data_IF_618146355602
#
_entry.id   IF_618146355602
#
_cell.length_a   1.000
_cell.length_b   1.000
_cell.length_c   1.000
_cell.angle_alpha   90.00
_cell.angle_beta   90.00
_cell.angle_gamma   90.00
#
_symmetry.space_group_name_H-M   'P 1'
#
loop_
_entity.id
_entity.type
_entity.pdbx_description
1 polymer ?
#
# COMPACT_ATOMS: atom_id res chain seq x y z
N UNK A 1 10.66 -26.80 28.36
CA UNK A 1 12.05 -25.73 28.11
C UNK A 1 11.17 -24.53 27.52
N UNK A 2 11.16 -23.34 27.63
CA UNK A 2 10.31 -22.30 27.57
C UNK A 2 11.91 -21.89 26.69
N UNK A 3 11.34 -21.64 25.21
CA UNK A 3 12.32 -21.38 24.44
C UNK A 3 11.82 -20.63 23.64
N UNK A 4 12.56 -19.14 22.73
CA UNK A 4 11.52 -18.23 21.63
C UNK A 4 11.70 -19.19 20.11
N UNK A 5 10.96 -19.71 19.83
CA UNK A 5 10.48 -20.12 18.37
C UNK A 5 9.25 -19.63 17.87
N UNK A 6 9.43 -19.72 16.36
CA UNK A 6 8.27 -19.10 15.24
C UNK A 6 8.00 -20.63 14.96
N UNK A 7 6.74 -20.93 14.61
CA UNK A 7 6.03 -21.73 14.14
C UNK A 7 4.97 -21.39 13.02
N UNK A 8 4.80 -22.00 12.19
CA UNK A 8 3.56 -22.06 11.02
C UNK A 8 2.75 -23.30 11.49
N UNK A 9 1.28 -23.21 11.34
CA UNK A 9 0.53 -24.11 11.05
C UNK A 9 -0.20 -24.07 10.20
N UNK A 10 -0.73 -25.25 9.41
CA UNK A 10 -1.10 -24.87 7.85
C UNK A 10 -1.75 -26.19 7.33
N UNK A 11 -2.87 -25.88 6.51
CA UNK A 11 -3.35 -27.25 6.17
C UNK A 11 -3.29 -27.16 4.71
N UNK A 12 -2.66 -28.08 3.98
CA UNK A 12 -2.81 -28.53 2.36
C UNK A 12 -4.18 -28.54 1.73
N UNK A 13 -4.98 -29.13 2.42
CA UNK A 13 -6.36 -29.16 1.96
C UNK A 13 -7.12 -27.85 1.56
N UNK A 14 -6.89 -27.16 3.23
CA UNK A 14 -8.22 -26.07 2.83
C UNK A 14 -7.17 -24.16 2.34
N UNK A 15 -5.75 -24.93 1.94
CA UNK A 15 -4.97 -23.99 1.64
C UNK A 15 -4.66 -22.77 2.79
N UNK A 16 -5.06 -23.09 4.07
CA UNK A 16 -4.92 -21.84 4.80
C UNK A 16 -3.21 -22.25 5.49
N UNK A 17 -3.18 -21.06 6.37
CA UNK A 17 -2.06 -21.56 7.19
C UNK A 17 -1.96 -20.09 8.24
N UNK A 18 -1.56 -20.09 9.31
CA UNK A 18 -0.83 -19.62 10.39
C UNK A 18 -0.06 -19.41 10.79
N UNK A 19 0.98 -18.28 11.03
CA UNK A 19 2.44 -17.75 11.13
C UNK A 19 2.05 -17.22 12.75
N UNK A 20 2.75 -18.07 14.22
CA UNK A 20 2.93 -17.67 15.45
C UNK A 20 4.60 -17.24 15.99
N UNK A 21 4.29 -17.11 17.01
CA UNK A 21 5.61 -17.30 18.00
C UNK A 21 4.96 -16.83 19.41
N UNK A 22 5.81 -17.95 19.91
CA UNK A 22 5.52 -18.55 21.28
C UNK A 22 6.96 -19.07 22.32
N UNK A 23 7.26 -19.06 23.17
CA UNK A 23 8.41 -19.53 24.26
C UNK A 23 7.86 -20.94 24.77
N UNK A 24 6.24 -20.83 24.27
CA UNK A 24 5.39 -22.67 25.04
C UNK A 24 4.70 -22.89 23.86
N UNK A 25 4.98 -24.14 22.73
CA UNK A 25 4.88 -24.61 21.94
C UNK A 25 3.06 -25.37 21.96
N UNK A 26 3.63 -25.90 22.84
CA UNK A 26 2.74 -27.19 23.57
C UNK A 26 1.43 -26.16 23.95
N UNK A 27 1.53 -25.24 24.86
CA UNK A 27 0.45 -24.64 25.41
C UNK A 27 -0.17 -23.42 24.21
N UNK A 28 0.58 -22.98 23.13
CA UNK A 28 -0.10 -22.08 22.29
C UNK A 28 -0.45 -23.08 20.94
N UNK A 29 -0.39 -24.35 20.65
CA UNK A 29 -0.99 -25.14 19.86
C UNK A 29 -2.05 -25.57 20.21
N UNK A 30 -2.49 -25.87 21.57
CA UNK A 30 -3.40 -26.09 22.76
C UNK A 30 -4.50 -25.33 22.71
N UNK A 31 -4.23 -24.14 22.49
CA UNK A 31 -5.08 -22.70 22.09
C UNK A 31 -5.77 -22.65 20.81
N UNK A 32 -4.61 -23.42 19.63
CA UNK A 32 -5.03 -23.05 18.57
C UNK A 32 -6.06 -24.58 18.38
N UNK A 33 -6.39 -25.51 18.87
CA UNK A 33 -7.23 -26.84 18.27
C UNK A 33 -8.30 -26.35 18.74
N UNK A 34 -8.56 -25.41 20.11
CA UNK A 34 -9.82 -24.62 20.84
C UNK A 34 -10.30 -23.35 19.90
N UNK A 35 -9.61 -22.77 18.88
CA UNK A 35 -10.26 -22.12 17.74
C UNK A 35 -11.11 -22.53 16.78
N UNK A 36 -12.20 -22.16 16.27
CA UNK A 36 -12.99 -23.14 15.64
C UNK A 36 -12.08 -22.28 13.68
N UNK A 37 -11.61 -21.41 13.65
CA UNK A 37 -11.08 -21.01 12.59
C UNK A 37 -9.28 -22.12 12.24
N UNK A 38 -8.84 -22.13 13.51
CA UNK A 38 -7.23 -22.30 12.90
C UNK A 38 -7.72 -24.28 13.28
N UNK A 39 -8.82 -24.39 13.84
CA UNK A 39 -8.84 -26.19 14.10
C UNK A 39 -8.77 -27.15 13.08
N UNK A 40 -8.91 -26.58 11.61
CA UNK A 40 -8.80 -27.35 10.80
C UNK A 40 -7.02 -27.42 9.99
N UNK A 41 -6.12 -26.43 11.13
CA UNK A 41 -4.38 -26.44 10.50
C UNK A 41 -4.33 -27.86 11.01
N UNK A 42 -3.60 -28.73 10.44
CA UNK A 42 -3.32 -29.73 11.08
C UNK A 42 -2.03 -30.53 10.91
N UNK A 43 -0.78 -29.69 9.93
CA UNK A 43 0.29 -29.56 9.87
C UNK A 43 0.69 -28.14 10.85
N UNK A 44 2.25 -28.77 11.47
CA UNK A 44 2.41 -27.50 11.87
C UNK A 44 4.40 -28.13 11.46
N UNK A 45 5.30 -26.63 11.06
CA UNK A 45 6.77 -26.45 11.29
C UNK A 45 7.13 -25.31 12.68
N UNK A 46 8.06 -26.14 12.89
CA UNK A 46 8.58 -25.04 14.25
C UNK A 46 10.15 -24.72 13.46
N UNK A 47 10.15 -23.11 13.59
CA UNK A 47 11.34 -22.52 13.20
C UNK A 47 12.17 -22.46 14.63
N UNK A 48 13.48 -22.70 14.93
CA UNK A 48 14.42 -22.56 15.99
C UNK A 48 15.42 -22.40 15.77
N UNK A 49 16.34 -22.07 16.48
CA UNK A 49 17.50 -21.47 16.47
C UNK A 49 18.40 -21.49 18.08
N UNK A 50 19.76 -22.03 18.40
CA UNK A 50 19.94 -21.54 19.52
C UNK A 50 20.55 -20.19 19.53
N UNK A 51 20.32 -18.91 19.00
CA UNK A 51 20.34 -17.87 18.82
C UNK A 51 19.60 -17.13 19.16
N UNK A 52 17.87 -17.74 18.50
CA UNK A 52 17.38 -17.15 18.81
C UNK A 52 16.50 -16.73 20.44
N UNK A 53 16.00 -14.76 20.12
CA UNK A 53 15.98 -14.26 21.69
C UNK A 53 14.39 -14.08 21.14
N UNK A 54 13.20 -13.09 21.78
CA UNK A 54 12.18 -12.73 21.97
C UNK A 54 12.48 -11.77 20.61
N UNK A 55 13.39 -11.03 20.28
CA UNK A 55 13.18 -9.50 19.38
C UNK A 55 13.20 -10.25 18.02
N UNK A 56 14.31 -11.46 18.06
CA UNK A 56 14.67 -12.22 16.86
C UNK A 56 13.13 -12.83 16.31
N UNK A 57 12.47 -13.36 17.13
CA UNK A 57 11.69 -14.10 16.46
C UNK A 57 10.38 -13.42 16.46
N UNK A 58 10.33 -12.45 16.67
CA UNK A 58 9.15 -11.27 16.53
C UNK A 58 9.30 -10.73 14.88
N UNK A 59 10.78 -10.56 14.82
CA UNK A 59 11.10 -10.00 13.45
C UNK A 59 10.85 -11.12 12.38
N UNK A 60 11.11 -12.01 12.87
CA UNK A 60 11.44 -13.54 11.58
C UNK A 60 10.06 -14.22 11.60
N UNK A 61 8.96 -13.86 12.57
CA UNK A 61 7.71 -14.15 12.65
C UNK A 61 6.73 -13.35 11.52
N UNK A 62 6.96 -11.74 11.83
CA UNK A 62 6.73 -10.39 10.79
C UNK A 62 7.20 -10.74 9.41
N UNK A 63 8.45 -11.02 9.50
CA UNK A 63 9.08 -11.51 7.70
C UNK A 63 7.81 -13.02 6.99
N UNK A 64 7.89 -13.81 7.84
CA UNK A 64 7.29 -14.98 7.24
C UNK A 64 5.72 -14.65 6.90
N UNK A 65 5.08 -13.75 8.01
CA UNK A 65 3.69 -13.08 7.49
C UNK A 65 3.81 -12.69 6.66
N UNK A 66 4.30 -11.77 6.39
CA UNK A 66 5.01 -11.15 4.98
C UNK A 66 5.19 -11.47 3.83
N UNK A 67 6.14 -12.33 3.85
CA UNK A 67 6.29 -12.82 2.67
C UNK A 67 5.26 -14.51 2.22
N UNK A 68 4.84 -14.66 3.30
CA UNK A 68 4.39 -16.25 3.14
C UNK A 68 2.44 -15.54 2.52
N UNK A 69 2.19 -14.08 2.65
CA UNK A 69 1.12 -13.83 2.29
C UNK A 69 1.14 -13.46 0.93
N UNK A 70 2.49 -12.79 0.50
CA UNK A 70 2.70 -12.42 -1.30
C UNK A 70 2.91 -13.63 -1.87
N UNK A 71 3.74 -14.86 -1.24
CA UNK A 71 4.02 -15.95 -1.96
C UNK A 71 2.29 -17.07 -2.28
N UNK A 72 1.13 -16.77 -1.44
CA UNK A 72 0.21 -16.89 -2.14
C UNK A 72 -0.07 -18.58 -2.12
N UNK A 73 0.92 -19.52 -1.50
CA UNK A 73 0.73 -20.66 -1.54
C UNK A 73 -0.62 -20.96 -0.24
N UNK A 74 -0.20 -20.12 0.99
CA UNK A 74 -1.68 -20.59 1.58
C UNK A 74 -2.40 -19.15 1.77
N UNK A 75 -3.70 -19.26 1.95
CA UNK A 75 -3.92 -17.36 2.35
C UNK A 75 -3.84 -17.84 4.20
N UNK A 76 -3.16 -17.07 4.74
CA UNK A 76 -2.95 -16.08 5.73
C UNK A 76 -3.90 -16.07 6.59
N UNK A 77 -4.22 -16.75 7.80
CA UNK A 77 -5.07 -16.44 8.68
C UNK A 77 -4.86 -15.29 9.79
N UNK A 78 -3.71 -14.68 9.67
CA UNK A 78 -3.59 -13.97 10.70
C UNK A 78 -4.08 -12.44 10.53
N UNK A 79 -4.15 -11.69 11.78
CA UNK A 79 -5.11 -10.67 11.79
C UNK A 79 -4.21 -9.46 11.61
N UNK A 80 -2.55 -9.52 12.14
CA UNK A 80 -1.66 -8.85 11.39
C UNK A 80 -0.18 -9.01 11.30
N UNK A 81 1.05 -8.22 11.35
CA UNK A 81 1.63 -8.78 10.44
C UNK A 81 2.86 -8.79 11.64
N UNK A 82 2.19 -8.95 13.30
CA UNK A 82 3.19 -9.08 14.04
C UNK A 82 4.19 -7.71 14.64
N UNK A 83 4.93 -7.91 14.94
CA UNK A 83 5.92 -6.29 15.53
C UNK A 83 7.35 -6.42 15.09
N UNK A 84 7.45 -5.80 13.89
CA UNK A 84 8.79 -5.78 13.12
C UNK A 84 9.59 -4.65 13.32
N UNK A 85 9.61 -3.65 13.56
CA UNK A 85 10.41 -2.52 13.72
C UNK A 85 11.47 -1.90 15.11
N UNK A 86 11.66 -3.13 15.68
CA UNK A 86 12.57 -2.62 16.22
C UNK A 86 14.26 -2.80 16.38
N UNK A 87 14.74 -1.89 16.52
CA UNK A 87 16.51 -1.97 15.94
C UNK A 87 16.64 -2.29 16.98
N UNK A 88 17.36 -4.04 17.20
CA UNK A 88 17.82 -4.91 18.14
C UNK A 88 19.32 -5.21 17.69
N UNK A 89 20.04 -5.57 18.62
CA UNK A 89 21.57 -5.83 18.10
C UNK A 89 21.31 -6.81 17.18
N UNK A 90 22.71 -7.23 16.27
CA UNK A 90 22.36 -7.83 15.05
C UNK A 90 21.57 -8.40 13.63
N UNK A 91 20.53 -7.47 14.00
CA UNK A 91 19.20 -7.01 13.02
C UNK A 91 20.11 -8.15 11.59
N UNK A 92 21.26 -7.21 11.06
CA UNK A 92 21.64 -7.49 9.37
C UNK A 92 21.73 -9.24 9.81
N UNK A 93 22.27 -9.72 10.55
CA UNK A 93 22.70 -11.45 10.78
C UNK A 93 21.48 -12.13 10.51
N UNK A 94 20.45 -11.74 10.91
CA UNK A 94 18.59 -12.30 11.15
C UNK A 94 18.50 -12.39 9.83
N UNK A 95 18.75 -11.06 8.56
CA UNK A 95 18.17 -11.47 7.47
C UNK A 95 18.70 -11.79 6.80
N UNK A 96 20.02 -13.19 6.93
CA UNK A 96 20.66 -13.74 6.24
C UNK A 96 19.67 -15.05 6.55
N UNK A 97 19.61 -15.16 8.24
CA UNK A 97 18.99 -16.13 8.60
C UNK A 97 17.68 -16.88 8.31
N UNK A 98 17.03 -15.39 8.04
CA UNK A 98 15.65 -15.22 7.39
C UNK A 98 15.61 -16.20 6.42
N UNK A 99 16.77 -15.48 5.04
CA UNK A 99 16.98 -15.97 3.67
C UNK A 99 16.99 -17.93 3.88
N UNK A 100 18.09 -18.47 4.88
CA UNK A 100 18.09 -19.87 5.54
C UNK A 100 16.76 -20.91 5.46
N UNK A 101 16.17 -20.08 6.25
CA UNK A 101 14.40 -20.10 6.70
C UNK A 101 13.41 -20.40 5.56
N UNK A 102 13.67 -19.47 4.60
CA UNK A 102 12.96 -19.52 3.32
C UNK A 102 13.10 -20.79 2.44
N UNK A 103 14.28 -20.22 2.32
CA UNK A 103 15.36 -21.52 1.41
C UNK A 103 14.77 -23.01 1.89
N UNK A 104 14.62 -23.25 3.10
CA UNK A 104 14.25 -24.47 3.89
C UNK A 104 12.78 -24.98 3.60
N UNK A 105 11.95 -24.04 4.22
CA UNK A 105 10.67 -23.88 3.43
C UNK A 105 10.30 -24.11 2.35
N UNK A 106 11.44 -23.87 1.29
CA UNK A 106 10.78 -23.99 -0.35
C UNK A 106 11.24 -25.49 -0.83
N UNK A 107 12.34 -25.81 -0.31
CA UNK A 107 12.77 -27.23 -0.04
C UNK A 107 11.37 -27.97 0.20
N UNK A 108 10.75 -28.07 1.21
CA UNK A 108 9.41 -28.27 1.80
C UNK A 108 8.59 -28.25 0.92
N UNK A 109 8.35 -27.37 0.14
CA UNK A 109 6.95 -26.84 -0.61
C UNK A 109 5.88 -26.59 0.43
N UNK A 110 6.20 -25.93 0.71
CA UNK A 110 5.96 -24.69 2.08
C UNK A 110 5.47 -23.38 1.65
N UNK A 111 6.30 -23.46 0.96
CA UNK A 111 6.61 -22.09 0.01
C UNK A 111 6.83 -22.53 -1.46
N UNK A 112 6.52 -21.25 -2.31
CA UNK A 112 6.64 -21.53 -3.73
C UNK A 112 7.78 -21.06 -4.72
N UNK A 113 7.77 -19.28 -4.10
CA UNK A 113 8.27 -18.32 -4.64
C UNK A 113 9.83 -17.84 -4.21
N UNK A 114 10.52 -17.50 -5.03
CA UNK A 114 11.52 -17.09 -4.62
C UNK A 114 11.29 -15.23 -3.85
N UNK A 115 12.74 -14.96 -2.85
CA UNK A 115 12.56 -13.93 -2.24
C UNK A 115 12.37 -12.71 -3.08
N UNK A 116 13.24 -12.32 -4.10
CA UNK A 116 13.73 -11.46 -5.16
C UNK A 116 12.12 -11.16 -5.92
N UNK A 117 11.31 -12.46 -6.24
CA UNK A 117 10.19 -12.38 -6.81
C UNK A 117 9.04 -12.07 -6.04
N UNK A 118 8.93 -12.33 -4.48
CA UNK A 118 8.06 -11.70 -3.31
C UNK A 118 8.14 -10.77 -3.26
N UNK A 119 9.22 -9.98 -3.40
CA UNK A 119 9.42 -8.21 -3.08
C UNK A 119 9.08 -7.55 -4.03
N UNK A 120 9.04 -8.11 -5.49
CA UNK A 120 8.77 -7.20 -6.40
C UNK A 120 7.36 -7.70 -7.01
N UNK A 121 6.62 -8.23 -6.23
CA UNK A 121 4.80 -8.44 -6.22
C UNK A 121 4.54 -7.32 -5.67
N UNK A 122 3.26 -6.95 -6.62
CA UNK A 122 2.23 -6.05 -5.96
C UNK A 122 1.78 -6.34 -4.41
N UNK A 123 1.11 -7.76 -4.24
CA UNK A 123 0.75 -8.02 -3.07
C UNK A 123 2.23 -7.78 -1.81
N UNK A 124 3.51 -7.84 -2.27
CA UNK A 124 4.08 -7.63 -1.27
C UNK A 124 4.42 -5.88 -0.69
N UNK A 125 4.54 -4.93 -2.03
CA UNK A 125 4.25 -4.03 -2.16
C UNK A 125 3.22 -3.13 -1.48
N UNK A 126 1.97 -3.40 -1.68
CA UNK A 126 0.66 -3.14 -0.80
C UNK A 126 -0.13 -4.01 0.38
N UNK A 127 0.87 -4.45 0.48
CA UNK A 127 0.97 -5.62 2.26
C UNK A 127 0.35 -4.34 3.46
N UNK A 128 -0.84 -5.23 3.78
CA UNK A 128 -0.84 -4.54 5.02
C UNK A 128 -0.07 -5.02 5.92
N UNK A 129 0.50 -6.00 6.30
CA UNK A 129 1.74 -6.78 6.58
C UNK A 129 2.64 -6.41 7.35
N UNK A 130 3.37 -5.55 7.01
CA UNK A 130 4.67 -4.17 6.12
C UNK A 130 4.33 -3.82 7.98
N UNK A 131 5.47 -3.52 8.39
CA UNK A 131 6.02 -2.40 9.96
C UNK A 131 5.69 -1.31 8.98
N UNK A 132 4.73 -0.06 9.86
CA UNK A 132 4.93 0.88 9.85
C UNK A 132 5.95 1.64 10.62
N UNK A 133 6.39 2.86 9.51
CA UNK A 133 7.40 3.60 10.72
C UNK A 133 6.45 4.93 11.81
N UNK A 134 7.35 5.25 12.68
CA UNK A 134 7.05 6.14 14.18
C UNK A 134 6.04 6.71 13.33
N UNK A 135 6.05 7.58 12.26
CA UNK A 135 5.35 8.96 11.66
C UNK A 135 3.72 8.06 11.28
N UNK A 136 3.93 7.24 10.66
CA UNK A 136 2.87 6.55 9.84
C UNK A 136 1.92 5.57 11.46
N UNK A 137 2.34 4.87 12.00
CA UNK A 137 1.75 5.03 13.34
C UNK A 137 1.12 5.80 14.29
N UNK A 138 1.64 6.94 14.20
CA UNK A 138 1.37 8.22 14.87
C UNK A 138 0.49 8.97 14.15
N UNK A 139 0.13 8.74 13.05
CA UNK A 139 -0.89 9.51 12.32
C UNK A 139 -1.92 8.29 12.41
N UNK A 140 -2.22 6.74 12.24
CA UNK A 140 -2.81 6.16 12.55
C UNK A 140 -3.90 6.02 13.54
N UNK A 141 -2.87 6.50 15.03
CA UNK A 141 -3.58 6.85 16.13
C UNK A 141 -4.37 8.27 16.49
N UNK A 142 -3.85 8.88 15.68
CA UNK A 142 -4.57 10.52 16.11
C UNK A 142 -5.75 9.86 15.25
N UNK A 143 -5.89 9.48 13.96
CA UNK A 143 -7.00 9.51 13.04
C UNK A 143 -7.95 8.67 13.57
N UNK A 144 -8.10 7.60 14.57
CA UNK A 144 -8.50 6.74 14.68
C UNK A 144 -9.04 7.17 16.32
N UNK A 145 -8.19 8.14 17.23
CA UNK A 145 -8.65 8.78 18.25
C UNK A 145 -9.26 9.92 17.80
N UNK A 146 -9.30 10.58 15.98
CA UNK A 146 -10.45 11.18 15.67
C UNK A 146 -12.08 10.77 15.38
N UNK A 147 -11.74 9.63 15.09
CA UNK A 147 -13.07 8.74 14.40
C UNK A 147 -13.34 8.25 15.93
N UNK A 148 -13.08 7.71 17.23
CA UNK A 148 -13.59 7.51 18.05
C UNK A 148 -14.06 8.76 19.20
N UNK A 149 -13.70 9.82 18.91
CA UNK A 149 -14.58 10.85 19.94
C UNK A 149 -16.01 10.83 19.14
N UNK A 150 -16.85 10.63 20.97
CA UNK A 150 -18.29 10.56 20.45
C UNK A 150 -19.24 11.77 20.10
N UNK A 151 -18.41 13.31 20.77
CA UNK A 151 -19.33 14.74 19.89
C UNK A 151 -19.02 14.97 18.15
N UNK A 152 -18.36 13.89 17.54
CA UNK A 152 -18.12 14.30 16.20
C UNK A 152 -18.81 13.06 15.53
N UNK A 153 -19.75 13.74 14.49
CA UNK A 153 -20.37 13.15 13.80
C UNK A 153 -19.80 12.63 12.29
N UNK A 154 -19.27 13.75 11.50
CA UNK A 154 -18.40 13.63 10.68
C UNK A 154 -17.09 14.20 10.84
N UNK A 155 -16.54 13.67 10.35
CA UNK A 155 -15.29 14.17 10.42
C UNK A 155 -14.52 13.96 8.75
N UNK A 156 -13.30 15.30 8.98
CA UNK A 156 -12.77 15.04 7.27
C UNK A 156 -11.20 15.17 7.62
N UNK A 157 -10.23 14.29 7.50
CA UNK A 157 -8.70 14.46 7.71
C UNK A 157 -8.20 14.51 6.64
N UNK A 158 -7.21 15.01 6.38
CA UNK A 158 -6.01 14.89 5.30
C UNK A 158 -4.63 14.25 5.94
N UNK A 159 -4.01 13.23 5.21
CA UNK A 159 -3.13 12.63 5.27
C UNK A 159 -1.98 13.26 4.46
N UNK A 160 -1.29 14.19 4.76
CA UNK A 160 -0.08 14.76 3.82
C UNK A 160 1.38 14.33 3.60
N UNK A 161 1.55 14.15 2.45
CA UNK A 161 2.84 13.17 2.29
C UNK A 161 3.51 13.34 1.23
N UNK A 162 5.05 13.74 0.36
CA UNK A 162 5.46 13.36 -0.82
C UNK A 162 5.23 12.15 -1.41
N UNK A 163 5.80 11.67 -2.62
CA UNK A 163 6.09 10.18 -3.10
C UNK A 163 6.50 9.60 -2.45
N UNK A 164 6.38 8.31 -2.01
CA UNK A 164 7.32 7.18 -1.08
C UNK A 164 6.94 7.29 0.19
N UNK A 165 6.21 8.28 0.96
CA UNK A 165 5.60 8.31 2.53
C UNK A 165 4.58 6.29 2.64
N UNK A 166 4.27 6.07 1.65
CA UNK A 166 3.78 4.74 1.91
C UNK A 166 1.97 5.24 1.85
N UNK A 167 1.91 6.38 2.08
CA UNK A 167 0.09 6.84 1.74
C UNK A 167 -0.87 5.20 1.71
N UNK A 168 -0.62 4.61 0.87
CA UNK A 168 -1.46 3.43 0.14
C UNK A 168 -1.20 2.38 0.94
N UNK A 169 -0.49 1.99 1.33
CA UNK A 169 -0.10 0.90 2.56
C UNK A 169 -0.64 1.29 3.95
N UNK A 170 -0.80 2.89 4.55
CA UNK A 170 -1.51 3.02 5.63
C UNK A 170 -2.98 3.24 5.02
N UNK A 171 -3.25 3.15 4.03
CA UNK A 171 -4.58 2.85 3.17
C UNK A 171 -5.22 0.94 3.92
N UNK A 172 -4.35 0.92 3.28
CA UNK A 172 -4.65 -0.60 3.15
C UNK A 172 -4.64 -1.24 4.80
N UNK A 173 -3.48 -0.83 5.49
CA UNK A 173 -3.28 -1.36 6.48
C UNK A 173 -4.83 -0.53 7.40
N UNK A 174 -4.84 0.64 7.79
CA UNK A 174 -6.27 1.09 8.28
C UNK A 174 -7.53 0.24 7.97
N UNK A 175 -8.04 -0.16 6.62
CA UNK A 175 -9.13 -0.97 6.45
C UNK A 175 -9.09 -1.99 6.74
N UNK A 176 -7.79 -3.20 6.48
CA UNK A 176 -7.52 -4.16 7.16
C UNK A 176 -7.66 -4.34 8.62
N UNK A 177 -7.26 -2.97 9.82
CA UNK A 177 -7.45 -3.26 10.58
C UNK A 177 -9.05 -2.74 11.64
N UNK A 178 -9.49 -1.81 10.85
CA UNK A 178 -10.51 -1.61 11.25
C UNK A 178 -11.90 -2.54 11.18
N UNK A 179 -11.06 -3.57 10.18
CA UNK A 179 -12.33 -4.62 9.94
C UNK A 179 -12.38 -5.88 10.28
N UNK A 180 -10.71 -6.19 10.62
CA UNK A 180 -10.55 -6.90 11.92
C UNK A 180 -11.17 -7.41 13.12
N UNK A 181 -11.87 -8.86 12.90
CA UNK A 181 -12.62 -8.89 14.05
C UNK A 181 -11.11 -9.62 15.15
N UNK A 182 -10.91 -8.62 16.36
CA UNK A 182 -10.28 -8.61 17.22
C UNK A 182 -10.41 -10.30 17.73
N UNK A 183 -9.93 -11.61 17.85
CA UNK A 183 -10.24 -12.83 18.99
C UNK A 183 -9.36 -12.40 19.84
N UNK A 184 -9.55 -13.21 20.70
CA UNK A 184 -9.16 -12.98 22.12
C UNK A 184 -7.89 -13.88 22.52
N UNK A 185 -7.45 -14.79 20.70
CA UNK A 185 -5.98 -15.22 20.67
C UNK A 185 -5.53 -13.52 19.74
N UNK A 186 -5.77 -13.04 18.92
CA UNK A 186 -5.15 -12.29 18.39
C UNK A 186 -4.98 -10.91 19.50
N UNK A 187 -5.33 -10.57 20.13
CA UNK A 187 -4.93 -10.15 21.97
C UNK A 187 -3.70 -10.20 22.17
N UNK A 188 -3.24 -11.35 22.38
CA UNK A 188 -1.97 -11.91 22.37
C UNK A 188 -1.24 -11.09 21.74
N UNK A 189 -1.42 -11.24 20.09
CA UNK A 189 -0.48 -10.66 18.96
C UNK A 189 -0.45 -9.49 19.12
N UNK A 190 -1.58 -8.46 19.52
CA UNK A 190 -1.95 -6.80 19.77
C UNK A 190 -1.28 -6.56 21.35
N UNK A 191 -0.56 -7.43 22.13
CA UNK A 191 -0.35 -7.52 23.85
C UNK A 191 0.84 -6.04 23.74
N UNK A 192 1.74 -5.97 23.17
CA UNK A 192 2.20 -4.60 22.93
C UNK A 192 1.61 -3.17 22.35
N UNK A 193 0.57 -3.44 22.08
CA UNK A 193 -0.24 -2.12 21.35
C UNK A 193 -1.92 -2.33 21.93
N UNK A 194 -1.42 -2.49 23.02
CA UNK A 194 -3.12 -2.51 24.10
C UNK A 194 -3.77 -1.06 23.41
N UNK A 195 -3.40 0.34 23.41
CA UNK A 195 -3.39 1.05 23.20
C UNK A 195 -4.54 1.29 21.73
N UNK A 196 -3.50 0.42 20.88
CA UNK A 196 -4.18 0.82 19.34
C UNK A 196 -5.52 -0.18 19.30
N UNK A 197 -5.64 -1.07 20.05
CA UNK A 197 -6.90 -2.06 20.28
C UNK A 197 -7.96 -1.35 20.58
N UNK A 198 -7.18 -0.63 22.06
CA UNK A 198 -8.44 0.02 22.64
C UNK A 198 -9.24 1.45 21.92
N UNK A 199 -8.20 1.96 21.09
CA UNK A 199 -8.67 3.33 20.12
C UNK A 199 -9.72 2.16 18.81
N UNK A 200 -9.67 0.85 18.43
CA UNK A 200 -10.44 0.43 17.40
C UNK A 200 -11.46 -0.31 17.84
N UNK A 201 -11.61 -0.41 19.09
CA UNK A 201 -12.84 -0.89 19.75
C UNK A 201 -13.86 0.27 19.88
N UNK A 202 -12.94 1.33 20.35
CA UNK A 202 -14.02 2.41 20.40
C UNK A 202 -14.51 2.64 19.21
N UNK A 203 -13.76 3.26 18.38
CA UNK A 203 -14.52 2.78 16.79
C UNK A 203 -15.66 2.73 16.26
N UNK A 204 -15.38 0.76 16.69
CA UNK A 204 -16.01 0.18 16.56
C UNK A 204 -17.25 0.10 17.42
N UNK A 205 -17.47 0.35 18.53
CA UNK A 205 -18.53 0.45 19.67
C UNK A 205 -19.35 1.78 19.26
N UNK A 206 -18.40 2.96 19.00
CA UNK A 206 -19.37 4.46 18.58
C UNK A 206 -20.13 3.83 17.26
N UNK A 207 -19.79 3.30 16.09
CA UNK A 207 -20.74 2.29 14.74
C UNK A 207 -22.13 2.04 15.38
N UNK A 208 -21.79 1.03 16.41
CA UNK A 208 -22.75 -0.18 17.08
C UNK A 208 -23.66 0.88 17.53
N UNK A 209 -23.22 2.21 18.91
CA UNK A 209 -24.49 3.13 19.40
C UNK A 209 -25.15 3.79 18.49
N UNK A 210 -24.32 3.99 17.00
CA UNK A 210 -25.37 5.75 16.71
C UNK A 210 -26.07 4.96 15.25
N UNK A 211 -25.49 3.81 14.81
CA UNK A 211 -26.44 2.77 13.90
C UNK A 211 -27.46 1.92 14.42
N UNK A 212 -28.59 2.51 14.09
CA UNK A 212 -30.19 1.15 13.53
C UNK A 212 -29.35 -0.14 13.58
N UNK A 213 -28.65 -1.14 14.22
CA UNK A 213 -28.68 -2.25 13.45
C UNK A 213 -26.96 -3.05 13.37
N UNK A 214 -26.47 -3.62 13.96
CA UNK A 214 -25.37 -4.15 13.98
C UNK A 214 -24.74 -4.69 12.85
N UNK A 215 -24.82 -3.86 11.98
CA UNK A 215 -24.11 -3.80 11.18
C UNK A 215 -22.70 -3.59 10.81
N UNK A 216 -21.62 -4.38 9.91
CA UNK A 216 -20.01 -3.79 9.95
C UNK A 216 -20.48 -2.54 9.59
N UNK A 217 -19.48 -1.26 10.27
CA UNK A 217 -18.78 -0.60 9.12
C UNK A 217 -18.56 -0.74 7.81
N UNK A 218 -19.32 0.30 6.51
CA UNK A 218 -19.22 0.47 5.67
C UNK A 218 -18.07 1.27 5.00
N UNK A 219 -17.13 0.75 4.67
CA UNK A 219 -15.88 1.05 4.20
C UNK A 219 -15.87 1.16 3.10
N UNK A 220 -15.40 1.77 2.44
CA UNK A 220 -14.44 1.56 0.67
C UNK A 220 -12.87 2.39 0.98
N UNK A 221 -12.07 2.02 0.30
CA UNK A 221 -10.89 2.54 -0.67
C UNK A 221 -11.27 3.03 -2.04
N UNK A 222 -11.22 4.14 -1.81
CA UNK A 222 -11.35 5.32 -3.19
C UNK A 222 -10.38 5.72 -4.08
N UNK A 223 -10.11 5.07 -5.23
CA UNK A 223 -8.61 5.32 -6.44
C UNK A 223 -9.47 5.90 -7.58
N UNK A 224 -8.70 6.78 -7.74
CA UNK A 224 -8.82 7.89 -8.77
C UNK A 224 -8.43 6.81 -10.22
N UNK A 225 -7.39 6.37 -10.15
CA UNK A 225 -6.16 5.74 -11.10
C UNK A 225 -6.87 4.32 -11.47
N UNK A 226 -7.48 4.50 -12.44
CA UNK A 226 -7.79 3.02 -13.36
C UNK A 226 -6.99 1.68 -12.51
N UNK A 227 -5.54 1.52 -13.33
CA UNK A 227 -4.51 0.80 -13.26
C UNK A 227 -4.18 0.39 -11.66
N UNK A 228 -4.34 1.38 -10.53
CA UNK A 228 -3.46 1.32 -9.01
C UNK A 228 -5.07 0.43 -8.82
N UNK A 229 -6.20 0.82 -9.17
CA UNK A 229 -7.66 0.27 -8.62
C UNK A 229 -7.41 -1.19 -8.62
N UNK A 230 -6.90 -1.68 -10.52
CA UNK A 230 -7.16 -3.37 -10.38
C UNK A 230 -5.97 -3.70 -9.47
N UNK A 231 -5.00 -3.23 -9.51
CA UNK A 231 -3.67 -3.99 -8.55
C UNK A 231 -4.61 -3.91 -7.35
N UNK A 232 -4.93 -2.62 -6.48
CA UNK A 232 -5.40 -3.28 -5.48
C UNK A 232 -6.76 -4.16 -5.28
N UNK A 233 -7.23 -4.22 -6.09
CA UNK A 233 -8.50 -5.42 -5.99
C UNK A 233 -7.82 -6.55 -5.63
N UNK A 234 -6.67 -6.68 -6.70
CA UNK A 234 -5.75 -8.13 -6.39
C UNK A 234 -5.74 -8.13 -5.26
N UNK A 235 -5.17 -7.23 -4.78
CA UNK A 235 -4.37 -7.50 -3.54
C UNK A 235 -5.49 -7.48 -2.28
N UNK A 236 -6.50 -6.98 -2.32
CA UNK A 236 -7.42 -7.31 -1.56
C UNK A 236 -8.20 -8.36 -1.50
N UNK A 237 -8.36 -9.55 -2.67
CA UNK A 237 -8.97 -10.43 -2.87
C UNK A 237 -7.96 -11.49 -1.96
N UNK A 238 -6.77 -11.34 -1.83
CA UNK A 238 -5.78 -12.58 -1.34
C UNK A 238 -5.15 -12.04 0.26
N UNK A 239 -6.12 -10.79 0.76
CA UNK A 239 -5.68 -10.47 2.20
C UNK A 239 -7.13 -10.97 2.59
N UNK A 240 -6.96 -11.54 4.01
CA UNK A 240 -8.14 -12.38 5.05
C UNK A 240 -9.29 -10.95 5.59
N UNK A 241 -10.22 -11.06 5.36
CA UNK A 241 -11.27 -10.36 6.10
C UNK A 241 -11.34 -9.01 4.71
N UNK A 242 -10.52 -8.83 4.02
CA UNK A 242 -10.35 -7.59 2.70
C UNK A 242 -11.42 -8.91 1.53
N UNK A 243 -11.91 -7.83 0.98
CA UNK A 243 -13.17 -8.17 -0.78
C UNK A 243 -12.22 -6.32 -1.97
N UNK A 244 -12.53 -7.49 -2.80
CA UNK A 244 -12.13 -6.41 -3.84
C UNK A 244 -13.28 -5.25 -3.82
N UNK A 245 -14.55 -5.52 -3.97
CA UNK A 245 -15.84 -4.76 -3.71
C UNK A 245 -15.26 -3.12 -2.68
N UNK A 246 -14.44 -3.23 -2.11
CA UNK A 246 -14.10 -2.39 -1.06
C UNK A 246 -13.23 -1.18 -1.76
N UNK A 247 -12.39 -1.75 -2.83
CA UNK A 247 -12.14 -1.08 -3.67
C UNK A 247 -12.49 -0.05 -5.19
N UNK A 248 -12.55 0.99 -5.05
CA UNK A 248 -13.52 1.58 -6.12
C UNK A 248 -13.71 2.90 -6.60
N UNK A 249 -13.97 3.51 -7.88
CA UNK A 249 -14.17 4.72 -7.99
C UNK A 249 -14.48 5.93 -7.25
N UNK A 250 -14.41 7.16 -7.73
CA UNK A 250 -15.05 8.12 -7.50
C UNK A 250 -16.55 7.86 -7.73
N UNK A 251 -16.86 7.54 -8.94
CA UNK A 251 -18.14 7.66 -9.61
C UNK A 251 -18.70 6.13 -8.93
N UNK A 252 -18.44 5.54 -8.74
CA UNK A 252 -18.94 4.08 -7.56
C UNK A 252 -19.12 4.17 -6.24
N UNK A 253 -18.51 5.80 -5.62
CA UNK A 253 -18.44 6.01 -4.25
C UNK A 253 -19.87 6.73 -4.11
N UNK A 254 -19.89 7.79 -5.48
CA UNK A 254 -21.03 8.40 -5.65
C UNK A 254 -22.44 7.91 -5.43
N UNK A 255 -22.88 6.61 -5.74
CA UNK A 255 -23.71 5.84 -5.79
C UNK A 255 -24.37 5.18 -4.52
N UNK A 256 -23.46 5.25 -3.75
CA UNK A 256 -23.71 4.61 -2.13
C UNK A 256 -23.67 5.75 -0.80
N UNK A 257 -23.90 5.70 -0.05
CA UNK A 257 -23.61 6.39 1.36
C UNK A 257 -22.49 5.51 2.17
N UNK A 258 -21.41 5.48 2.44
CA UNK A 258 -20.28 5.14 3.27
C UNK A 258 -20.08 5.82 5.08
N UNK A 259 -20.07 4.84 6.11
CA UNK A 259 -19.61 5.65 7.14
C UNK A 259 -18.11 6.04 7.13
N UNK A 260 -17.29 5.58 6.17
CA UNK A 260 -16.26 5.63 6.12
C UNK A 260 -15.37 5.59 4.69
N UNK A 261 -14.96 6.67 3.76
CA UNK A 261 -13.88 6.76 2.75
C UNK A 261 -12.87 7.14 2.86
N UNK A 262 -12.00 6.16 2.84
CA UNK A 262 -10.39 6.70 2.66
C UNK A 262 -10.12 6.85 1.51
N UNK A 263 -9.80 7.85 0.52
CA UNK A 263 -9.09 8.43 -0.67
C UNK A 263 -7.64 8.15 -0.76
N UNK A 264 -7.36 7.37 -1.60
CA UNK A 264 -5.73 7.32 -1.88
C UNK A 264 -5.64 8.39 -3.28
N UNK A 265 -4.40 8.65 -3.35
CA UNK A 265 -3.77 9.47 -5.03
C UNK A 265 -5.10 10.66 -5.07
N UNK A 266 -5.68 11.08 -3.89
CA UNK A 266 -6.60 12.56 -3.77
C UNK A 266 -6.44 13.08 -4.83
N UNK A 267 -5.44 13.82 -5.23
CA UNK A 267 -5.11 14.85 -5.83
C UNK A 267 -5.11 14.53 -7.78
N UNK A 268 -5.25 13.34 -7.29
CA UNK A 268 -6.21 12.94 -8.86
C UNK A 268 -7.23 13.08 -8.75
N UNK A 269 -7.98 13.40 -7.93
CA UNK A 269 -9.73 13.42 -8.30
C UNK A 269 -9.90 14.83 -9.40
N UNK A 270 -11.06 14.81 -9.92
CA UNK A 270 -11.18 15.33 -11.32
C UNK A 270 -12.49 16.30 -11.17
N UNK A 271 -12.09 17.26 -11.98
CA UNK A 271 -13.37 18.49 -11.81
C UNK A 271 -13.55 18.12 -13.61
N UNK A 272 -14.63 18.73 -13.59
CA UNK A 272 -15.27 18.79 -15.33
C UNK A 272 -14.40 19.31 -16.54
N UNK A 273 -13.30 19.22 -16.31
CA UNK A 273 -12.61 19.70 -17.16
C UNK A 273 -11.32 19.17 -17.93
N UNK A 274 -11.78 18.64 -19.47
CA UNK A 274 -10.79 17.46 -20.26
C UNK A 274 -11.02 16.28 -19.99
N UNK A 275 -12.02 15.67 -19.52
CA UNK A 275 -12.29 14.65 -18.96
C UNK A 275 -13.17 13.54 -20.42
N UNK A 276 -12.66 12.47 -20.55
CA UNK A 276 -13.18 11.80 -21.76
C UNK A 276 -15.01 11.30 -21.22
N UNK A 277 -15.67 11.37 -20.30
CA UNK A 277 -16.66 11.38 -20.28
C UNK A 277 -18.06 12.64 -19.35
N UNK A 278 -18.25 13.11 -20.19
CA UNK A 278 -18.73 14.40 -19.53
C UNK A 278 -20.06 13.48 -19.45
N UNK A 279 -20.96 13.13 -19.87
CA UNK A 279 -21.92 12.87 -19.90
C UNK A 279 -22.43 11.64 -18.68
N UNK A 280 -21.62 10.73 -18.44
CA UNK A 280 -21.44 10.31 -17.00
C UNK A 280 -20.71 10.79 -15.58
N UNK A 281 -19.97 11.78 -16.05
CA UNK A 281 -19.91 12.84 -15.13
C UNK A 281 -20.78 13.85 -14.67
N UNK A 282 -21.60 14.49 -15.52
CA UNK A 282 -22.83 15.24 -15.41
C UNK A 282 -24.23 14.33 -15.08
N UNK A 283 -24.27 12.97 -15.33
CA UNK A 283 -25.29 12.27 -14.97
C UNK A 283 -25.11 12.20 -12.93
N UNK A 284 -23.74 11.83 -12.51
CA UNK A 284 -23.48 11.78 -10.91
C UNK A 284 -23.48 13.21 -10.47
N UNK A 285 -23.41 13.91 -11.13
CA UNK A 285 -23.88 15.25 -10.64
C UNK A 285 -25.38 15.52 -10.19
N UNK A 286 -25.96 15.31 -11.11
CA UNK A 286 -27.44 15.32 -11.25
C UNK A 286 -27.98 14.33 -10.01
N UNK A 287 -27.53 13.20 -9.66
CA UNK A 287 -27.97 12.38 -9.15
C UNK A 287 -27.67 12.63 -7.40
N UNK A 288 -26.61 13.37 -7.27
CA UNK A 288 -25.87 14.12 -5.97
C UNK A 288 -26.58 15.18 -6.11
N UNK A 289 -27.90 15.68 -6.73
CA UNK A 289 -28.21 16.80 -6.61
C UNK A 289 -27.48 18.20 -6.71
N UNK A 290 -26.60 18.12 -7.27
CA UNK A 290 -25.49 19.23 -7.70
C UNK A 290 -25.84 20.16 -9.11
N UNK A 291 -25.17 21.09 -9.26
CA UNK A 291 -25.28 22.41 -10.20
C UNK A 291 -24.09 21.92 -11.11
N UNK A 292 -24.38 21.17 -12.27
CA UNK A 292 -23.30 20.90 -13.57
C UNK A 292 -22.37 21.87 -13.60
N UNK A 293 -22.86 23.61 -13.28
CA UNK A 293 -22.23 24.52 -13.69
C UNK A 293 -21.46 25.18 -12.74
N UNK A 294 -21.42 24.50 -11.57
CA UNK A 294 -20.59 25.17 -10.31
C UNK A 294 -19.06 24.47 -10.49
N UNK A 295 -18.07 25.47 -10.20
CA UNK A 295 -16.84 25.14 -9.74
C UNK A 295 -16.81 23.87 -8.75
N UNK A 296 -17.65 23.88 -8.03
CA UNK A 296 -17.48 23.10 -6.67
C UNK A 296 -18.10 21.57 -6.70
N UNK A 297 -18.50 21.38 -8.28
CA UNK A 297 -19.76 20.34 -9.05
C UNK A 297 -18.13 19.00 -9.33
N UNK A 298 -17.49 18.39 -8.25
CA UNK A 298 -16.35 17.60 -8.50
C UNK A 298 -16.30 16.29 -8.23
N UNK A 299 -15.36 15.47 -8.05
CA UNK A 299 -15.17 14.30 -7.53
C UNK A 299 -14.99 14.17 -6.17
N UNK A 300 -14.11 15.77 -5.74
CA UNK A 300 -14.34 15.84 -4.35
C UNK A 300 -15.53 15.89 -3.34
N UNK A 301 -16.59 17.07 -4.08
CA UNK A 301 -17.79 17.12 -3.74
C UNK A 301 -18.93 15.81 -3.63
N UNK A 302 -18.07 14.49 -5.02
CA UNK A 302 -18.94 13.49 -4.73
C UNK A 302 -19.01 12.58 -3.22
N UNK A 303 -17.49 12.52 -3.24
CA UNK A 303 -17.18 12.45 -1.91
C UNK A 303 -17.30 12.79 -0.59
N UNK A 304 -17.60 13.87 -0.53
CA UNK A 304 -18.07 14.59 1.06
C UNK A 304 -19.39 14.01 0.81
N UNK A 305 -20.17 14.61 0.20
CA UNK A 305 -21.62 14.00 0.11
C UNK A 305 -22.26 12.19 0.30
N UNK A 306 -21.32 11.37 -0.32
CA UNK A 306 -21.54 10.00 -0.07
C UNK A 306 -21.28 9.85 0.93
N UNK A 307 -19.96 10.41 2.08
CA UNK A 307 -19.40 9.81 3.45
C UNK A 307 -20.16 10.40 4.51
N UNK A 308 -19.61 10.02 5.64
CA UNK A 308 -19.46 10.43 7.31
C UNK A 308 -18.72 10.95 7.48
N UNK A 309 -17.21 10.50 7.26
CA UNK A 309 -16.59 10.12 7.49
C UNK A 309 -15.37 10.22 6.11
N UNK A 310 -14.23 11.14 6.03
CA UNK A 310 -13.29 10.99 4.57
C UNK A 310 -12.02 11.44 5.33
N UNK A 311 -11.09 10.55 4.53
CA UNK A 311 -9.36 10.19 5.03
C UNK A 311 -8.79 10.63 3.52
N UNK A 312 -8.23 11.63 3.09
CA UNK A 312 -7.81 11.94 2.58
C UNK A 312 -5.94 11.37 2.03
N UNK A 313 -5.37 10.62 1.21
CA UNK A 313 -4.18 10.79 0.98
C UNK A 313 -3.92 11.86 0.06
N UNK A 314 -3.07 12.49 0.49
CA UNK A 314 -3.33 14.36 -0.65
C UNK A 314 -1.30 14.19 -0.87
N UNK A 315 -1.06 14.72 -1.70
CA UNK A 315 0.37 15.07 -2.12
C UNK A 315 0.40 16.30 -2.53
N UNK A 316 0.68 17.47 -2.43
CA UNK A 316 -0.18 18.70 -3.46
C UNK A 316 1.38 18.96 -4.00
N UNK A 317 2.03 18.18 -4.43
CA UNK A 317 3.52 18.44 -5.75
C UNK A 317 2.78 17.48 -6.32
N UNK A 318 1.71 16.63 -6.78
CA UNK A 318 1.64 15.85 -7.74
C UNK A 318 0.10 16.07 -8.96
N UNK A 319 -0.06 17.03 -8.43
CA UNK A 319 -1.52 17.51 -8.71
C UNK A 319 -0.77 18.04 -10.36
N UNK A 320 -0.89 17.63 -11.67
CA UNK A 320 -0.18 18.08 -12.90
C UNK A 320 -1.58 18.13 -13.77
N UNK A 321 -2.35 17.57 -13.87
CA UNK A 321 -3.56 17.11 -15.17
C UNK A 321 -4.45 18.46 -14.89
N UNK A 322 -4.97 19.11 -16.17
CA UNK A 322 -5.65 20.10 -16.42
C UNK A 322 -7.10 19.37 -15.78
N UNK A 323 -7.15 18.43 -15.33
CA UNK A 323 -8.55 17.56 -15.22
C UNK A 323 -8.63 17.48 -13.73
N UNK A 324 -7.32 17.73 -12.71
CA UNK A 324 -7.12 17.61 -11.44
C UNK A 324 -8.04 18.62 -10.94
N UNK A 325 -8.30 18.22 -9.87
CA UNK A 325 -9.05 19.34 -8.59
C UNK A 325 -8.29 20.72 -8.67
N UNK A 326 -8.79 21.95 -8.46
CA UNK A 326 -7.36 22.63 -8.02
C UNK A 326 -7.37 22.84 -7.19
N UNK A 327 -5.60 23.52 -6.59
CA UNK A 327 -5.08 23.24 -5.58
C UNK A 327 -6.47 24.29 -4.29
N UNK A 328 -6.87 25.54 -4.76
CA UNK A 328 -7.16 26.22 -3.80
C UNK A 328 -8.36 25.50 -3.12
N UNK A 329 -9.72 24.45 -4.16
CA UNK A 329 -10.36 23.58 -4.05
C UNK A 329 -10.41 22.75 -2.34
N UNK A 330 -8.89 22.38 -2.47
CA UNK A 330 -8.56 21.64 -1.59
C UNK A 330 -8.23 22.22 -0.30
N UNK A 331 -7.31 23.16 -0.39
CA UNK A 331 -7.07 24.49 0.88
C UNK A 331 -8.14 24.82 1.47
N UNK A 332 -9.68 25.34 0.90
CA UNK A 332 -10.70 25.32 1.11
C UNK A 332 -11.25 24.62 2.29
N UNK A 333 -11.20 23.21 1.83
CA UNK A 333 -11.32 22.37 2.64
C UNK A 333 -10.77 22.01 3.88
N UNK A 334 -9.30 21.92 3.43
CA UNK A 334 -8.09 21.61 4.52
C UNK A 334 -7.86 22.61 5.35
N UNK A 335 -9.04 23.52 5.43
CA UNK A 335 -8.58 25.41 6.68
C UNK A 335 -9.45 24.90 7.42
N UNK A 336 -10.54 23.81 7.36
CA UNK A 336 -11.82 23.27 8.62
C UNK A 336 -11.29 21.89 8.79
N UNK A 337 -10.77 21.21 8.38
CA UNK A 337 -9.69 19.74 8.45
C UNK A 337 -8.66 19.68 9.16
N UNK A 338 -8.98 18.69 9.96
CA UNK A 338 -7.28 17.68 10.65
C UNK A 338 -6.54 17.58 9.34
N UNK A 339 -5.62 18.11 9.51
CA UNK A 339 -3.85 17.69 8.88
C UNK A 339 -3.08 16.49 9.57
N UNK A 340 -2.49 15.65 8.92
CA UNK A 340 -1.72 14.60 9.84
C UNK A 340 -1.10 14.59 8.90
N UNK A 341 0.67 14.38 9.00
CA UNK A 341 1.70 15.03 7.98
C UNK A 341 2.98 13.43 8.15
N UNK A 342 2.73 12.81 7.24
CA UNK A 342 3.79 11.40 6.84
C UNK A 342 5.21 12.37 6.25
N UNK A 343 6.29 12.06 7.03
CA UNK A 343 7.80 12.38 6.64
C UNK A 343 8.51 11.37 6.29
N UNK A 344 8.71 10.54 6.51
CA UNK A 344 9.38 9.22 6.19
C UNK A 344 9.37 8.50 4.92
N UNK A 345 10.55 8.63 4.15
CA UNK A 345 10.46 8.62 2.86
C UNK A 345 11.09 6.97 3.16
N UNK A 346 10.16 6.19 2.09
CA UNK A 346 10.41 4.37 2.41
C UNK A 346 10.58 4.29 1.05
N UNK A 347 10.59 4.83 -0.20
CA UNK A 347 10.93 4.26 -1.90
C UNK A 347 12.50 3.95 -1.97
N UNK A 348 12.79 5.62 -1.82
CA UNK A 348 14.01 5.80 -2.60
C UNK A 348 15.61 5.83 -1.21
N UNK A 349 16.22 4.95 -1.78
CA UNK A 349 17.02 4.41 -0.76
C UNK A 349 18.35 5.60 -0.34
N UNK A 350 18.05 6.58 -1.29
CA UNK A 350 19.01 7.93 -1.06
C UNK A 350 18.53 8.85 0.26
N UNK A 351 17.22 8.40 0.55
CA UNK A 351 16.26 9.26 1.84
C UNK A 351 15.89 10.77 1.56
N UNK A 352 15.98 11.45 2.45
CA UNK A 352 15.16 13.02 2.27
C UNK A 352 16.23 13.75 1.61
N UNK A 353 17.71 13.36 1.76
CA UNK A 353 18.73 13.95 0.89
C UNK A 353 18.77 14.06 -0.51
N UNK A 354 18.65 13.14 -0.86
CA UNK A 354 17.98 12.72 -2.51
C UNK A 354 17.20 13.59 -2.85
N UNK A 355 16.17 13.56 -2.70
CA UNK A 355 14.88 14.28 -2.55
C UNK A 355 15.24 15.76 -2.74
N UNK A 356 15.79 16.53 -1.23
CA UNK A 356 16.20 17.51 -1.64
C UNK A 356 17.18 18.10 -3.11
N UNK A 357 17.96 17.55 -2.94
CA UNK A 357 18.98 17.40 -4.30
C UNK A 357 18.24 17.34 -5.86
N UNK A 358 17.24 16.75 -5.93
CA UNK A 358 16.34 16.41 -7.09
C UNK A 358 15.77 17.79 -7.34
N UNK A 359 15.04 18.41 -6.16
CA UNK A 359 13.91 19.65 -5.72
C UNK A 359 14.85 20.62 -6.01
N UNK A 360 16.23 21.11 -5.51
CA UNK A 360 17.39 21.56 -6.00
C UNK A 360 17.37 21.74 -7.72
N UNK A 361 18.11 20.64 -8.01
CA UNK A 361 18.42 20.51 -9.20
C UNK A 361 17.38 21.25 -10.27
N UNK A 362 15.81 20.74 -10.12
CA UNK A 362 14.90 20.68 -10.98
C UNK A 362 14.58 22.49 -10.84
N UNK A 363 15.04 23.19 -9.67
CA UNK A 363 14.48 24.66 -9.72
C UNK A 363 16.06 25.36 -10.11
N UNK A 364 16.92 24.63 -10.78
CA UNK A 364 18.21 25.38 -11.03
C UNK A 364 19.21 26.24 -10.16
N UNK A 365 19.07 25.34 -8.84
CA UNK A 365 20.03 25.85 -8.24
C UNK A 365 21.30 25.95 -8.23
N UNK A 366 21.98 27.24 -8.70
CA UNK A 366 23.79 27.79 -9.42
C UNK A 366 24.50 26.97 -8.18
N UNK A 367 24.03 26.90 -6.75
CA UNK A 367 24.97 26.58 -6.13
C UNK A 367 24.89 25.12 -5.04
N UNK A 368 24.20 24.28 -6.40
CA UNK A 368 23.80 22.98 -6.25
C UNK A 368 25.43 22.03 -6.49
N UNK A 369 25.62 21.30 -5.36
CA UNK A 369 26.78 20.95 -4.93
C UNK A 369 26.32 19.29 -5.69
N UNK A 370 27.50 18.52 -6.39
CA UNK A 370 27.68 17.07 -6.37
C UNK A 370 26.87 16.20 -5.44
N UNK A 371 25.59 15.27 -5.38
CA UNK A 371 25.20 14.59 -4.48
C UNK A 371 25.94 13.22 -4.51
N UNK A 372 26.22 12.47 -3.96
CA UNK A 372 26.91 11.10 -3.68
C UNK A 372 26.14 10.65 -2.47
N UNK A 373 25.88 8.60 -2.63
CA UNK A 373 25.35 8.07 -1.33
C UNK A 373 26.38 7.15 -1.60
N UNK A 374 26.47 6.42 -0.55
CA UNK A 374 26.98 5.14 -0.64
C UNK A 374 25.97 3.87 -0.90
N UNK A 375 24.39 3.88 -0.79
CA UNK A 375 23.46 3.22 -0.66
C UNK A 375 22.25 3.31 -2.15
N UNK A 376 22.70 4.63 -2.54
CA UNK A 376 22.21 4.87 -4.44
C UNK A 376 23.03 6.06 -5.05
N UNK A 377 22.61 4.82 -6.24
CA UNK A 377 23.34 5.62 -7.67
C UNK A 377 22.38 6.71 -8.62
N UNK A 378 22.91 7.72 -8.49
CA UNK A 378 22.07 8.24 -9.51
C UNK A 378 23.62 9.12 -10.47
N UNK A 379 23.15 8.59 -11.75
CA UNK A 379 24.14 9.12 -13.19
C UNK A 379 23.34 9.55 -14.11
N UNK A 380 24.12 10.81 -15.02
CA UNK A 380 23.58 11.78 -15.94
C UNK A 380 24.38 11.12 -16.79
N UNK A 381 23.61 10.49 -17.93
CA UNK A 381 24.13 10.11 -19.29
C UNK A 381 23.47 11.64 -20.42
N UNK A 382 24.39 12.03 -21.32
CA UNK A 382 24.22 12.50 -22.91
C UNK A 382 23.78 12.11 -23.90
N UNK A 383 23.95 10.49 -23.68
CA UNK A 383 24.42 9.71 -24.92
C UNK A 383 23.05 8.45 -24.59
N UNK A 384 22.01 8.49 -25.51
CA UNK A 384 21.10 7.36 -25.34
C UNK A 384 21.80 5.83 -25.33
N UNK A 385 22.31 5.59 -26.50
CA UNK A 385 22.76 4.70 -26.41
C UNK A 385 23.91 3.95 -25.37
N UNK A 386 24.69 4.41 -24.71
CA UNK A 386 24.99 4.37 -23.52
C UNK A 386 23.93 4.47 -22.24
N UNK A 387 23.23 4.83 -22.64
CA UNK A 387 22.42 5.14 -21.05
C UNK A 387 21.39 3.66 -21.07
N UNK A 388 21.14 3.26 -22.36
CA UNK A 388 20.13 2.14 -22.05
C UNK A 388 21.21 0.77 -22.31
N UNK A 389 22.56 0.76 -22.60
CA UNK A 389 23.76 0.00 -22.34
C UNK A 389 23.48 -0.43 -20.81
N UNK A 390 23.88 1.17 -19.69
CA UNK A 390 23.99 1.26 -18.27
C UNK A 390 22.75 0.60 -17.76
N UNK A 391 21.45 0.74 -18.46
CA UNK A 391 20.34 0.09 -17.90
C UNK A 391 19.96 -1.43 -18.30
N UNK A 392 20.75 -2.23 -19.42
CA UNK A 392 20.94 -3.60 -19.46
C UNK A 392 21.60 -4.02 -18.53
N UNK A 393 22.97 -3.49 -17.98
CA UNK A 393 23.57 -3.92 -17.13
C UNK A 393 22.90 -4.11 -15.54
N UNK A 394 22.32 -3.26 -15.16
CA UNK A 394 21.39 -2.92 -14.29
C UNK A 394 20.26 -3.55 -13.99
N UNK A 395 19.78 -4.04 -15.45
CA UNK A 395 18.70 -5.53 -15.19
C UNK A 395 19.33 -6.69 -15.29
N UNK A 396 20.67 -6.86 -16.00
CA UNK A 396 21.18 -8.04 -15.56
C UNK A 396 21.22 -8.03 -14.15
N UNK A 397 21.96 -7.67 -13.48
CA UNK A 397 22.20 -7.52 -12.17
C UNK A 397 21.07 -7.59 -10.74
N UNK A 398 20.14 -6.59 -10.91
CA UNK A 398 19.02 -6.35 -10.12
C UNK A 398 17.78 -6.70 -10.68
N UNK A 399 17.15 -6.77 -11.79
CA UNK A 399 15.99 -6.63 -12.48
C UNK A 399 15.32 -5.80 -12.07
N UNK A 400 13.96 -5.31 -12.93
CA UNK A 400 13.26 -4.41 -13.07
C UNK A 400 13.75 -2.94 -13.09
N UNK A 401 14.22 -3.38 -14.28
CA UNK A 401 14.42 -1.99 -14.78
C UNK A 401 14.14 -1.22 -15.74
N UNK A 402 13.48 0.24 -15.87
CA UNK A 402 12.60 1.07 -17.22
C UNK A 402 13.28 1.69 -17.31
N UNK A 403 13.02 2.40 -18.60
CA UNK A 403 13.00 3.55 -19.05
C UNK A 403 11.80 4.35 -18.70
N UNK A 404 11.54 5.74 -18.43
CA UNK A 404 10.20 6.25 -17.81
C UNK A 404 10.52 7.68 -18.94
N UNK A 405 9.74 8.48 -19.32
CA UNK A 405 9.87 9.80 -19.90
C UNK A 405 7.42 10.08 -19.53
N UNK A 406 8.30 11.42 -19.54
CA UNK A 406 7.00 12.37 -19.85
C UNK A 406 6.26 12.16 -21.22
N UNK A 407 4.90 12.66 -21.25
CA UNK A 407 4.53 12.34 -22.28
C UNK A 407 4.72 14.13 -23.19
N UNK A 408 5.74 13.35 -24.39
CA UNK A 408 6.06 14.95 -24.74
C UNK A 408 6.66 14.74 -26.28
N UNK A 409 6.11 13.65 -26.56
CA UNK A 409 5.88 12.63 -27.72
C UNK A 409 4.43 12.44 -28.73
N UNK A 410 4.01 12.52 -29.85
CA UNK A 410 2.85 11.94 -30.74
C UNK A 410 3.13 10.48 -29.85
N UNK A 411 2.08 9.88 -29.50
CA UNK A 411 1.61 8.22 -29.55
C UNK A 411 1.40 7.58 -30.70
N UNK A 412 2.29 7.25 -32.04
CA UNK A 412 2.38 7.06 -32.90
C UNK A 412 1.75 4.87 -32.99
N UNK A 413 3.05 4.68 -32.07
CA UNK A 413 2.59 3.36 -31.55
C UNK A 413 1.70 2.51 -31.37
N UNK A 414 0.48 3.45 -30.77
CA UNK A 414 -0.55 2.99 -30.55
C UNK A 414 -1.55 1.81 -31.80
N UNK A 415 -1.14 2.45 -33.32
CA UNK A 415 -1.66 1.82 -34.17
C UNK A 415 -1.06 1.68 -35.54
N UNK A 416 0.36 1.67 -35.06
CA UNK A 416 1.47 1.04 -35.50
C UNK A 416 2.69 0.27 -34.93
N UNK A 417 4.04 -0.04 -35.93
CA UNK A 417 4.58 -0.26 -35.44
C UNK A 417 6.29 0.71 -35.48
N UNK A 418 5.71 2.15 -35.79
CA UNK A 418 6.55 2.88 -36.07
C UNK A 418 6.83 3.54 -34.15
N UNK A 419 8.04 3.54 -33.63
CA UNK A 419 8.49 4.20 -32.60
C UNK A 419 8.20 5.68 -32.38
N UNK A 420 7.56 5.73 -30.91
CA UNK A 420 7.04 6.75 -30.57
C UNK A 420 8.50 8.17 -30.67
N UNK A 421 9.70 7.96 -29.85
CA UNK A 421 10.55 8.60 -30.66
C UNK A 421 11.78 8.22 -30.90
N UNK A 422 12.35 8.78 -31.35
CA UNK A 422 14.07 8.34 -32.02
C UNK A 422 15.16 9.36 -31.33
N UNK A 423 15.84 8.81 -30.30
CA UNK A 423 16.73 9.97 -29.51
C UNK A 423 18.31 8.52 -30.20
N UNK A 424 19.07 9.97 -30.47
CA UNK A 424 20.71 8.97 -30.95
C UNK A 424 20.86 7.49 -31.69
N UNK A 425 19.60 7.05 -32.11
CA UNK A 425 19.32 6.19 -33.14
C UNK A 425 18.56 4.93 -32.68
N UNK A 426 17.88 5.15 -31.31
CA UNK A 426 17.39 4.50 -30.34
C UNK A 426 16.13 4.47 -30.49
N UNK A 427 14.91 3.43 -30.76
CA UNK A 427 13.71 3.57 -30.69
C UNK A 427 13.32 3.21 -29.68
N UNK A 428 11.86 4.16 -29.40
CA UNK A 428 11.47 4.03 -27.82
C UNK A 428 10.03 3.72 -27.93
N UNK A 429 9.22 3.45 -27.33
CA UNK A 429 7.32 3.14 -27.46
C UNK A 429 7.34 3.57 -26.53
N UNK A 430 6.10 4.23 -26.63
CA UNK A 430 5.24 4.16 -24.81
C UNK A 430 4.63 3.19 -24.73
N UNK A 431 3.06 2.71 -24.75
CA UNK A 431 2.68 1.45 -24.31
C UNK A 431 1.98 1.23 -25.96
N UNK A 432 2.09 -0.34 -26.01
CA UNK A 432 1.39 -0.67 -27.10
C UNK A 432 0.01 -1.36 -26.72
N UNK A 433 -0.39 -1.62 -25.71
CA UNK A 433 -1.60 -1.84 -25.33
C UNK A 433 -2.47 -0.91 -24.17
N UNK A 434 -3.82 -0.85 -24.19
CA UNK A 434 -4.61 0.18 -23.21
C UNK A 434 -4.90 -0.57 -22.55
N UNK A 435 -4.73 -1.77 -22.26
CA UNK A 435 -5.44 -2.59 -21.13
C UNK A 435 -4.14 -3.62 -20.58
N UNK A 436 -4.12 -3.49 -19.06
CA UNK A 436 -2.77 -4.02 -18.53
C UNK A 436 -1.74 -3.62 -18.96
N UNK A 437 -1.43 -2.55 -19.90
CA UNK A 437 -0.38 -2.38 -20.41
C UNK A 437 0.73 -2.18 -19.39
N UNK A 438 0.57 -2.15 -17.97
CA UNK A 438 2.07 -2.20 -16.86
C UNK A 438 2.55 -3.06 -16.96
N UNK A 439 2.22 -4.65 -16.97
CA UNK A 439 1.99 -5.99 -17.02
C UNK A 439 2.18 -6.53 -18.82
N UNK A 440 2.23 -5.57 -19.75
CA UNK A 440 2.14 -5.89 -21.47
C UNK A 440 3.18 -6.63 -21.62
N UNK A 441 4.62 -6.41 -21.13
CA UNK A 441 5.71 -6.11 -21.53
C UNK A 441 6.57 -5.78 -20.85
N UNK A 442 7.57 -6.98 -21.02
CA UNK A 442 9.09 -6.92 -20.31
C UNK A 442 10.27 -6.05 -20.86
N UNK A 443 9.78 -5.89 -21.79
CA UNK A 443 10.97 -5.06 -22.64
C UNK A 443 11.23 -3.23 -21.75
N UNK A 444 12.22 -3.25 -21.41
CA UNK A 444 12.52 -2.13 -20.87
C UNK A 444 12.96 -0.34 -21.50
N UNK A 445 13.09 -0.86 -22.77
CA UNK A 445 12.52 0.31 -23.77
C UNK A 445 11.17 0.52 -24.09
N UNK A 446 10.19 -0.01 -23.06
CA UNK A 446 8.81 0.50 -24.02
C UNK A 446 8.78 1.60 -22.25
N UNK A 447 8.45 2.85 -22.71
CA UNK A 447 8.29 3.67 -21.90
C UNK A 447 6.82 3.98 -21.77
N UNK A 448 6.33 4.26 -20.68
CA UNK A 448 5.17 4.18 -20.22
C UNK A 448 4.91 3.57 -19.80
N UNK A 449 5.98 2.29 -19.29
CA UNK A 449 5.07 0.58 -18.48
C UNK A 449 5.34 0.73 -17.11
N UNK A 450 5.56 1.99 -16.77
CA UNK A 450 5.37 2.45 -14.89
C UNK A 450 4.85 2.99 -14.62
N UNK A 451 4.09 2.86 -13.38
CA UNK A 451 2.88 3.78 -12.83
C UNK A 451 3.97 4.12 -11.33
#
# INVERSE_FOLDING_TARGET
>A
YDYPVVYIIYSKKSKKAYVGETTNITSRVGQHLANEEKRELQNIRVVFSGYFNKSTVLDIESNLIQYMQADKQFKLLNGNAGISNHKYYQKDLYHETFKGIWDELKSEKIVKSDLLDIQNSDLFKFSPYKSLSEDQMNAIEQYLHILGKEEISNSTVFVQGSAGTGKTILAVYLIKLLLSQVSADDLSEYANNKHLIDLVDKVKSKVEITGTLKAPMKIALVVPMTSLRDTLKKVFRSIHGLSANMVIGPNEAAKSHFDLLIIDEAHRLRRRKNISGYGAFDQTCRDLKLDINSNNSDELEWIMRSSDNQLFFYDEHQSVRPSDIDKERFLSIKSTATVLELKSQMRVAGGDDYIDFVDRLLKVDENLQPWKSNNYDLEIFTDMPAFIKALEIKENEFGLCKVISGYSWEWVSRKGTEPDAEIDGVELYWNRTNKDWVNSTTDMTEMGCIH
#
